data_IF_302507669578
#
_entry.id   IF_302507669578
#
_cell.length_a   1.000
_cell.length_b   1.000
_cell.length_c   1.000
_cell.angle_alpha   90.00
_cell.angle_beta   90.00
_cell.angle_gamma   90.00
#
_symmetry.space_group_name_H-M   'P 1'
#
loop_
_entity.id
_entity.type
_entity.pdbx_description
1 polymer ?
#
# COMPACT_ATOMS: atom_id res chain seq x y z
N UNK A 1 -28.64 29.71 -0.10
CA UNK A 1 -27.76 29.29 -0.74
C UNK A 1 -27.90 29.14 -2.51
N UNK A 2 -27.85 30.29 -3.15
CA UNK A 2 -27.82 30.34 -4.52
C UNK A 2 -27.06 29.16 -4.77
N UNK A 3 -27.34 28.01 -5.74
CA UNK A 3 -26.41 26.85 -6.31
C UNK A 3 -25.98 27.47 -7.22
N UNK A 4 -24.31 27.73 -7.52
CA UNK A 4 -23.06 27.90 -8.16
C UNK A 4 -24.10 27.46 -10.08
N UNK A 5 -24.13 28.32 -11.14
CA UNK A 5 -24.65 27.64 -12.09
C UNK A 5 -23.92 26.56 -12.99
N UNK A 6 -22.63 26.45 -12.43
CA UNK A 6 -21.79 25.67 -13.03
C UNK A 6 -22.45 24.35 -12.41
N UNK A 7 -22.61 24.61 -10.98
CA UNK A 7 -22.98 22.62 -10.64
C UNK A 7 -24.37 22.30 -10.83
N UNK A 8 -25.20 23.27 -11.26
CA UNK A 8 -26.48 22.92 -12.23
C UNK A 8 -26.38 22.27 -13.25
N UNK A 9 -25.71 23.06 -14.36
CA UNK A 9 -25.24 22.47 -15.44
C UNK A 9 -24.62 21.21 -15.68
N UNK A 10 -23.54 21.01 -14.14
CA UNK A 10 -23.00 19.65 -14.02
C UNK A 10 -23.87 18.49 -13.78
N UNK A 11 -25.18 19.00 -12.83
CA UNK A 11 -25.88 17.67 -11.93
C UNK A 11 -26.86 17.55 -13.73
N UNK A 12 -27.28 18.66 -14.04
CA UNK A 12 -27.49 18.58 -15.78
C UNK A 12 -27.19 17.54 -16.39
N UNK A 13 -25.89 17.59 -16.87
CA UNK A 13 -25.21 16.82 -17.30
C UNK A 13 -24.65 15.44 -16.65
N UNK A 14 -25.02 14.83 -15.85
CA UNK A 14 -25.10 13.73 -14.87
C UNK A 14 -26.42 13.26 -15.12
N UNK A 15 -27.51 13.63 -14.90
CA UNK A 15 -29.12 13.30 -15.34
C UNK A 15 -29.09 13.05 -16.72
N UNK A 16 -28.58 13.99 -17.77
CA UNK A 16 -28.34 13.45 -19.19
C UNK A 16 -27.89 12.22 -19.60
N UNK A 17 -26.72 12.25 -18.78
CA UNK A 17 -25.81 10.75 -19.20
C UNK A 17 -26.62 9.45 -18.48
N UNK A 18 -27.25 9.60 -17.77
CA UNK A 18 -27.71 8.67 -16.51
C UNK A 18 -28.93 8.30 -17.62
N UNK A 19 -29.89 9.31 -17.95
CA UNK A 19 -30.85 9.09 -19.10
C UNK A 19 -30.71 8.82 -20.55
N UNK A 20 -29.20 8.70 -20.97
CA UNK A 20 -28.94 8.31 -22.28
C UNK A 20 -29.01 6.99 -22.11
N UNK A 21 -27.69 6.49 -20.71
CA UNK A 21 -27.56 5.35 -20.18
C UNK A 21 -29.43 4.55 -20.34
N UNK A 22 -30.39 4.79 -18.97
CA UNK A 22 -31.38 4.09 -19.59
C UNK A 22 -32.32 4.25 -21.21
N UNK A 23 -32.32 4.88 -21.46
CA UNK A 23 -32.33 5.03 -22.82
C UNK A 23 -31.97 3.57 -24.41
N UNK A 24 -30.57 3.68 -23.99
CA UNK A 24 -29.52 2.75 -24.37
C UNK A 24 -29.95 1.33 -23.47
N UNK A 25 -29.90 0.96 -22.43
CA UNK A 25 -30.71 -0.52 -21.65
C UNK A 25 -31.62 -0.75 -22.78
N UNK A 26 -32.75 0.12 -23.02
CA UNK A 26 -33.77 -0.38 -23.24
C UNK A 26 -34.19 -0.01 -24.70
N UNK A 27 -33.21 0.20 -25.26
CA UNK A 27 -33.39 0.33 -27.45
C UNK A 27 -33.69 -0.98 -27.32
N UNK A 28 -34.19 -1.02 -28.83
CA UNK A 28 -34.54 -2.58 -29.53
C UNK A 28 -32.74 -3.24 -30.01
N UNK A 29 -32.17 -2.24 -30.26
CA UNK A 29 -30.78 -2.71 -30.71
C UNK A 29 -29.83 -3.12 -29.32
N UNK A 30 -30.31 -3.08 -27.69
CA UNK A 30 -29.30 -3.59 -27.35
C UNK A 30 -29.79 -5.12 -26.38
N UNK A 31 -31.49 -5.22 -27.08
CA UNK A 31 -32.20 -6.93 -27.50
C UNK A 31 -31.11 -7.59 -28.32
N UNK A 32 -30.49 -7.24 -28.92
CA UNK A 32 -29.87 -8.16 -30.29
C UNK A 32 -28.57 -8.41 -29.26
N UNK A 33 -28.08 -7.58 -28.02
CA UNK A 33 -26.25 -7.72 -27.70
C UNK A 33 -26.65 -8.99 -26.40
N UNK A 34 -25.34 -9.51 -26.61
CA UNK A 34 -25.36 -10.78 -25.57
C UNK A 34 -25.32 -9.79 -24.29
N UNK A 35 -26.06 -10.48 -23.23
CA UNK A 35 -24.96 -9.89 -21.94
C UNK A 35 -24.08 -9.12 -21.30
N UNK A 36 -23.20 -10.13 -21.66
CA UNK A 36 -22.06 -9.90 -21.04
C UNK A 36 -21.17 -8.50 -22.22
N UNK A 37 -21.43 -7.98 -22.98
CA UNK A 37 -21.56 -6.99 -24.20
C UNK A 37 -22.64 -6.05 -23.52
N UNK A 38 -23.88 -6.22 -22.83
CA UNK A 38 -24.76 -4.69 -21.82
C UNK A 38 -23.64 -4.51 -20.90
N UNK A 39 -23.07 -5.66 -19.81
CA UNK A 39 -22.72 -5.37 -18.97
C UNK A 39 -21.53 -4.65 -18.98
N UNK A 40 -20.29 -4.80 -19.93
CA UNK A 40 -19.03 -3.61 -20.04
C UNK A 40 -19.86 -2.49 -20.29
N UNK A 41 -20.75 -2.47 -21.42
CA UNK A 41 -21.44 -1.16 -21.59
C UNK A 41 -21.98 -0.45 -21.02
N UNK A 42 -22.64 -1.03 -20.04
CA UNK A 42 -23.47 -0.74 -18.59
C UNK A 42 -22.50 -0.07 -17.47
N UNK A 43 -21.19 -1.02 -17.79
CA UNK A 43 -20.15 -0.39 -16.33
C UNK A 43 -19.57 0.99 -16.88
N UNK A 44 -19.24 0.72 -17.76
CA UNK A 44 -18.67 2.44 -19.10
C UNK A 44 -19.30 3.22 -18.64
N UNK A 45 -20.96 3.47 -18.96
CA UNK A 45 -21.62 4.42 -19.35
C UNK A 45 -21.86 4.65 -17.67
N UNK A 46 -22.43 3.68 -16.75
CA UNK A 46 -23.16 4.28 -15.73
C UNK A 46 -21.33 4.95 -15.26
N UNK A 47 -20.39 4.54 -15.10
CA UNK A 47 -18.71 5.32 -14.26
C UNK A 47 -19.15 6.60 -15.07
N UNK A 48 -19.45 6.69 -16.25
CA UNK A 48 -19.89 8.37 -16.58
C UNK A 48 -20.48 9.21 -15.98
N UNK A 49 -21.69 8.34 -15.58
CA UNK A 49 -22.72 9.08 -14.24
C UNK A 49 -22.21 9.49 -13.22
N UNK A 50 -21.44 8.65 -12.53
CA UNK A 50 -20.64 8.58 -11.33
C UNK A 50 -19.50 9.43 -11.47
N UNK A 51 -18.74 9.35 -12.67
CA UNK A 51 -18.06 11.15 -12.99
C UNK A 51 -18.27 11.97 -12.64
N UNK A 52 -19.49 12.23 -13.44
CA UNK A 52 -19.90 14.03 -13.40
C UNK A 52 -20.80 13.86 -11.87
N UNK A 53 -21.53 13.53 -11.44
CA UNK A 53 -21.58 13.11 -10.25
C UNK A 53 -20.61 13.85 -8.75
N UNK A 54 -19.32 13.29 -9.33
CA UNK A 54 -18.08 13.56 -8.30
C UNK A 54 -17.81 14.78 -9.04
N UNK A 55 -17.76 15.56 -10.09
CA UNK A 55 -17.36 16.81 -10.88
C UNK A 55 -18.05 17.72 -10.56
N UNK A 56 -19.74 17.38 -10.30
CA UNK A 56 -20.24 18.35 -9.20
C UNK A 56 -20.48 18.38 -7.82
N UNK A 57 -20.26 17.32 -7.50
CA UNK A 57 -19.98 17.48 -5.99
C UNK A 57 -18.34 18.49 -5.70
N UNK A 58 -17.45 17.99 -6.73
CA UNK A 58 -16.20 19.18 -6.25
C UNK A 58 -16.56 20.42 -6.73
N UNK A 59 -17.29 20.36 -7.52
CA UNK A 59 -17.49 22.18 -8.45
C UNK A 59 -18.36 22.99 -6.97
N UNK A 60 -19.06 21.62 -6.24
CA UNK A 60 -20.39 22.44 -5.26
C UNK A 60 -19.75 23.26 -4.02
N UNK A 61 -18.16 22.87 -3.64
CA UNK A 61 -17.14 22.94 -2.81
C UNK A 61 -16.86 24.61 -3.07
N UNK A 62 -16.46 24.99 -4.27
CA UNK A 62 -16.35 25.98 -4.55
C UNK A 62 -14.61 26.57 -4.74
N UNK A 63 -14.09 27.30 -5.21
CA UNK A 63 -12.68 27.21 -5.82
C UNK A 63 -11.49 27.80 -4.78
N UNK A 64 -12.36 27.02 -3.11
CA UNK A 64 -11.59 27.74 -2.43
C UNK A 64 -10.89 29.19 -1.80
N UNK A 65 -11.64 30.27 -2.39
CA UNK A 65 -11.22 31.25 -2.03
C UNK A 65 -10.89 31.63 -0.78
N UNK A 66 -10.40 32.25 0.30
CA UNK A 66 -10.88 32.34 1.78
C UNK A 66 -10.50 33.83 1.83
N UNK A 67 -10.26 34.85 1.31
CA UNK A 67 -10.18 36.09 1.46
C UNK A 67 -9.46 36.72 0.41
N UNK A 68 -8.82 38.04 0.48
CA UNK A 68 -8.15 39.10 0.11
C UNK A 68 -6.43 38.29 0.07
N UNK A 69 -6.50 38.31 0.99
CA UNK A 69 -5.11 37.49 1.50
C UNK A 69 -4.69 36.13 2.49
N UNK A 70 -3.55 35.98 2.46
CA UNK A 70 -3.51 34.77 3.04
C UNK A 70 -2.37 35.21 4.34
N UNK A 71 -2.11 35.33 5.44
CA UNK A 71 -0.81 35.28 6.21
C UNK A 71 -0.62 34.43 6.98
N UNK A 72 0.48 33.51 6.60
CA UNK A 72 1.17 32.89 7.33
C UNK A 72 2.25 32.94 8.13
N UNK A 73 2.51 32.71 9.13
CA UNK A 73 3.96 32.45 10.29
C UNK A 73 4.02 31.23 9.96
N UNK A 74 5.56 30.89 9.62
CA UNK A 74 6.43 29.51 9.48
C UNK A 74 6.47 29.66 10.94
N UNK A 75 6.48 28.33 11.15
CA UNK A 75 7.16 27.60 12.41
C UNK A 75 8.89 28.26 12.57
N UNK A 76 9.08 28.76 13.65
CA UNK A 76 10.46 29.30 14.18
C UNK A 76 10.69 31.15 13.26
N UNK A 77 9.85 31.25 12.71
CA UNK A 77 10.30 32.79 11.59
C UNK A 77 9.39 33.65 12.53
N UNK A 78 10.23 35.10 13.18
CA UNK A 78 9.14 36.44 14.06
C UNK A 78 8.19 36.93 12.68
N UNK A 79 8.59 36.69 11.46
CA UNK A 79 7.94 37.55 10.30
C UNK A 79 6.84 36.70 9.64
N UNK A 80 5.72 37.67 9.66
CA UNK A 80 4.89 37.03 8.71
C UNK A 80 4.87 37.29 7.08
N UNK A 81 4.33 36.02 6.47
CA UNK A 81 4.54 35.99 5.24
C UNK A 81 2.75 36.06 4.60
N UNK A 82 2.54 37.37 3.34
CA UNK A 82 1.27 37.89 3.24
C UNK A 82 1.15 37.59 1.77
N UNK A 83 0.40 36.62 1.84
CA UNK A 83 0.22 35.89 0.15
C UNK A 83 -1.01 36.54 -0.42
N UNK A 84 -0.50 37.84 -1.10
CA UNK A 84 -1.82 38.82 -1.95
C UNK A 84 -1.89 38.42 -3.42
N UNK A 85 -1.53 38.08 -3.94
CA UNK A 85 -1.44 37.33 -5.29
C UNK A 85 -2.49 36.50 -5.56
N UNK A 86 -3.84 36.64 -6.15
CA UNK A 86 -4.61 35.68 -6.48
C UNK A 86 -4.61 35.42 -8.00
N UNK A 87 -4.74 34.10 -7.80
CA UNK A 87 -5.05 33.59 -9.78
C UNK A 87 -6.20 31.80 -9.42
N UNK A 88 -7.00 31.88 -10.18
CA UNK A 88 -7.88 31.14 -10.54
C UNK A 88 -6.96 29.90 -11.49
N UNK A 89 -6.83 28.79 -11.16
CA UNK A 89 -5.92 27.77 -11.41
C UNK A 89 -6.91 26.63 -11.78
N UNK A 90 -6.87 25.69 -12.50
CA UNK A 90 -7.01 24.51 -12.76
C UNK A 90 -6.70 22.81 -13.05
N UNK A 91 -6.85 22.53 -12.26
CA UNK A 91 -5.55 20.73 -12.63
C UNK A 91 -6.74 19.42 -12.62
N UNK A 92 -6.12 18.78 -13.11
CA UNK A 92 -6.77 17.22 -13.59
C UNK A 92 -6.50 16.32 -12.53
N UNK A 93 -7.48 15.53 -11.57
CA UNK A 93 -7.10 14.74 -10.82
C UNK A 93 -7.80 13.26 -11.80
N UNK A 94 -6.95 12.10 -11.89
CA UNK A 94 -8.00 11.09 -12.47
C UNK A 94 -8.26 10.27 -10.93
N UNK A 95 -9.53 10.33 -11.15
CA UNK A 95 -9.89 8.85 -9.85
C UNK A 95 -10.72 7.41 -10.83
N UNK A 96 -10.93 6.63 -9.72
CA UNK A 96 -11.47 5.35 -9.86
C UNK A 96 -13.02 5.72 -10.65
N UNK A 97 -13.21 6.46 -10.86
CA UNK A 97 -14.25 7.09 -11.36
C UNK A 97 -13.92 7.34 -12.83
N UNK A 98 -12.50 7.55 -13.17
CA UNK A 98 -11.93 8.28 -14.56
C UNK A 98 -11.61 10.09 -13.61
N UNK A 99 -11.43 10.84 -14.74
CA UNK A 99 -10.90 11.85 -14.47
C UNK A 99 -12.07 13.35 -14.18
N UNK A 100 -11.49 13.86 -13.30
CA UNK A 100 -12.23 14.88 -13.27
C UNK A 100 -11.04 16.52 -12.68
N UNK A 101 -11.85 17.64 -13.06
CA UNK A 101 -11.01 19.05 -13.17
C UNK A 101 -11.10 19.80 -11.63
N UNK A 102 -10.75 20.04 -11.45
CA UNK A 102 -10.30 21.02 -9.99
C UNK A 102 -10.07 22.34 -10.26
N UNK A 103 -11.11 23.33 -10.46
CA UNK A 103 -10.86 24.74 -10.25
C UNK A 103 -10.87 24.99 -8.81
N UNK A 104 -9.49 25.66 -8.56
CA UNK A 104 -8.95 26.37 -7.33
C UNK A 104 -8.44 27.60 -7.17
N UNK A 105 -8.18 28.34 -5.78
CA UNK A 105 -7.68 29.52 -6.26
C UNK A 105 -5.94 29.01 -5.36
N UNK A 106 -5.35 29.85 -6.48
CA UNK A 106 -3.79 30.18 -5.78
C UNK A 106 -3.74 31.55 -5.30
N UNK A 107 -3.05 30.98 -3.99
CA UNK A 107 -2.67 32.48 -3.74
C UNK A 107 -1.12 32.51 -3.72
N UNK A 108 0.08 33.38 -4.29
CA UNK A 108 1.54 33.63 -4.31
C UNK A 108 2.03 34.90 -3.89
N UNK A 109 2.93 34.54 -3.07
CA UNK A 109 4.30 35.37 -2.79
C UNK A 109 5.74 35.44 -3.67
N UNK A 110 6.26 36.69 -3.60
CA UNK A 110 7.34 36.58 -4.06
C UNK A 110 7.99 35.38 -3.39
N UNK A 111 9.20 34.56 -3.97
CA UNK A 111 10.31 33.77 -3.24
C UNK A 111 9.45 32.89 -2.80
N UNK A 112 8.36 32.27 -2.35
CA UNK A 112 6.93 31.72 -1.65
C UNK A 112 6.71 30.23 -2.60
N UNK A 113 6.72 29.45 -2.29
CA UNK A 113 5.27 28.14 -2.59
C UNK A 113 3.88 28.86 -2.75
N UNK A 114 3.17 28.70 -3.57
CA UNK A 114 1.95 29.02 -3.97
C UNK A 114 1.16 28.13 -2.70
N UNK A 115 0.09 28.50 -2.42
CA UNK A 115 -1.03 28.00 -1.45
C UNK A 115 -1.99 27.63 -2.37
N UNK A 116 -3.06 26.89 -1.68
CA UNK A 116 -4.31 26.29 -2.49
C UNK A 116 -5.26 25.83 -1.64
N UNK A 117 -5.75 26.60 -0.81
CA UNK A 117 -6.64 26.64 0.44
C UNK A 117 -7.49 25.04 0.48
N UNK A 118 -8.31 24.88 -1.47
CA UNK A 118 -8.94 24.12 -1.75
C UNK A 118 -7.74 22.50 -1.61
N UNK A 119 -6.73 22.27 -1.97
CA UNK A 119 -6.30 21.08 -1.92
C UNK A 119 -6.16 20.50 -0.41
N UNK A 120 -5.89 21.39 0.38
CA UNK A 120 -5.69 20.90 2.47
C UNK A 120 -7.14 20.61 2.26
N UNK A 121 -8.72 21.39 2.06
CA UNK A 121 -9.44 20.82 2.58
C UNK A 121 -10.43 19.44 1.46
N UNK A 122 -10.00 19.52 0.22
CA UNK A 122 -10.23 18.22 -0.12
C UNK A 122 -8.91 17.09 0.04
N UNK A 123 -8.09 17.42 1.00
CA UNK A 123 -7.07 16.23 1.05
C UNK A 123 -7.05 15.50 -0.03
N UNK A 124 -6.32 16.71 -1.58
CA UNK A 124 -5.62 16.55 -2.79
C UNK A 124 -4.10 15.80 -3.05
N UNK A 125 -4.15 14.77 -3.06
CA UNK A 125 -3.01 14.22 -3.34
C UNK A 125 -1.82 15.66 -4.19
N UNK A 126 -0.41 15.51 -3.90
CA UNK A 126 0.49 16.20 -5.22
C UNK A 126 0.25 15.67 -6.30
N UNK A 127 -0.31 14.22 -6.92
CA UNK A 127 0.07 13.63 -7.84
C UNK A 127 -1.33 13.82 -8.90
N UNK A 128 -1.17 13.46 -10.13
CA UNK A 128 -2.53 13.62 -10.49
C UNK A 128 -3.31 12.65 -10.64
N UNK A 129 -3.35 11.46 -9.75
CA UNK A 129 -3.91 10.23 -9.69
C UNK A 129 -4.02 9.88 -8.14
N UNK A 130 -5.69 9.68 -7.97
CA UNK A 130 -6.23 10.05 -6.19
C UNK A 130 -5.38 9.31 -5.53
N UNK A 131 -5.59 9.07 -3.98
CA UNK A 131 -5.02 8.38 -3.41
C UNK A 131 -6.02 6.86 -3.61
N UNK A 132 -7.04 6.83 -3.88
CA UNK A 132 -7.59 5.82 -3.87
C UNK A 132 -7.29 4.41 -5.25
N UNK A 133 -7.02 5.40 -6.47
CA UNK A 133 -6.07 4.44 -7.71
C UNK A 133 -4.79 4.27 -7.17
N UNK A 134 -3.81 5.15 -6.21
CA UNK A 134 -2.73 4.66 -5.82
C UNK A 134 -2.72 3.91 -4.76
N UNK A 135 -3.45 3.15 -4.12
CA UNK A 135 -3.89 2.03 -2.89
C UNK A 135 -4.13 0.76 -3.66
N UNK A 136 -4.97 1.19 -5.22
CA UNK A 136 -5.41 0.05 -6.00
C UNK A 136 -4.15 -1.06 -6.75
N UNK A 137 -2.88 0.25 -7.15
CA UNK A 137 -1.93 -0.24 -7.87
C UNK A 137 -0.80 -0.99 -6.89
N UNK A 138 -0.80 0.04 -5.56
CA UNK A 138 -0.05 -0.87 -4.68
C UNK A 138 -0.65 -2.29 -4.28
N UNK A 139 -1.79 -2.29 -3.82
CA UNK A 139 -2.19 -4.01 -4.10
C UNK A 139 -2.05 -5.00 -5.09
N UNK A 140 -2.17 -4.00 -5.97
CA UNK A 140 -1.74 -5.08 -6.97
C UNK A 140 -0.39 -5.55 -7.57
N UNK A 141 0.59 -4.70 -6.94
CA UNK A 141 1.67 -4.67 -7.64
C UNK A 141 2.95 -5.68 -6.05
N UNK A 142 2.11 -5.86 -5.32
CA UNK A 142 2.07 -6.45 -4.04
C UNK A 142 1.81 -7.69 -4.21
N UNK A 143 0.75 -7.99 -5.27
CA UNK A 143 0.19 -9.15 -5.28
C UNK A 143 0.68 -10.00 -6.54
N UNK A 144 1.23 -9.53 -7.81
CA UNK A 144 1.41 -10.24 -8.78
C UNK A 144 2.96 -9.19 -9.66
N UNK A 145 3.46 -9.94 -10.81
CA UNK A 145 4.38 -9.39 -11.35
C UNK A 145 3.67 -7.35 -11.53
N UNK A 146 4.91 -6.67 -11.91
CA UNK A 146 4.26 -5.38 -11.33
C UNK A 146 4.04 -4.46 -12.83
N UNK A 147 4.61 -5.24 -13.64
CA UNK A 147 3.82 -4.72 -15.34
C UNK A 147 2.53 -5.08 -15.62
N UNK A 148 1.78 -6.21 -15.16
CA UNK A 148 0.39 -7.18 -15.01
C UNK A 148 -0.51 -5.91 -14.35
N UNK A 149 0.21 -5.51 -12.60
CA UNK A 149 -0.52 -4.41 -12.13
C UNK A 149 -0.26 -3.40 -12.82
N UNK A 150 0.39 -2.63 -13.70
CA UNK A 150 0.20 -1.23 -14.03
C UNK A 150 -0.96 -1.48 -15.32
N UNK A 151 -0.86 -2.70 -16.22
CA UNK A 151 -1.94 -3.18 -17.36
C UNK A 151 -3.31 -3.11 -16.34
N UNK A 152 -3.60 -3.73 -15.62
CA UNK A 152 -4.71 -4.15 -14.85
C UNK A 152 -5.37 -2.58 -14.42
N UNK A 153 -4.21 -2.10 -13.99
CA UNK A 153 -4.70 -0.28 -13.11
C UNK A 153 -5.16 0.54 -14.54
N UNK A 154 -4.31 0.17 -15.55
CA UNK A 154 -4.87 0.99 -17.05
C UNK A 154 -5.92 0.23 -17.71
N UNK A 155 -6.11 -0.84 -17.82
CA UNK A 155 -7.29 -1.47 -18.19
C UNK A 155 -9.06 -0.55 -17.35
N UNK A 156 -8.72 -1.10 -16.37
CA UNK A 156 -9.78 -0.49 -15.14
C UNK A 156 -10.21 0.56 -15.08
N UNK A 157 -9.38 2.02 -15.16
CA UNK A 157 -9.77 3.55 -14.93
C UNK A 157 -9.24 3.96 -16.69
N UNK A 158 -9.17 3.44 -17.87
CA UNK A 158 -9.26 3.94 -18.93
C UNK A 158 -8.33 5.01 -19.46
N UNK A 159 -7.24 4.96 -18.74
CA UNK A 159 -5.77 6.12 -18.51
C UNK A 159 -4.63 4.96 -18.19
N UNK A 160 -3.58 5.08 -19.14
CA UNK A 160 -2.40 4.93 -19.17
C UNK A 160 -1.40 5.74 -18.11
N UNK A 161 -0.70 4.77 -17.21
CA UNK A 161 -0.18 5.02 -15.77
C UNK A 161 1.19 5.09 -16.55
N UNK A 162 2.28 6.07 -16.29
CA UNK A 162 3.28 5.63 -16.82
C UNK A 162 4.35 4.82 -15.73
N UNK A 163 4.87 3.57 -15.84
CA UNK A 163 5.74 2.67 -15.30
C UNK A 163 6.78 3.84 -14.15
N UNK A 164 7.46 4.37 -14.60
CA UNK A 164 8.03 5.88 -13.53
C UNK A 164 6.84 6.00 -12.54
N UNK A 165 5.68 6.35 -12.76
CA UNK A 165 5.37 7.10 -12.49
C UNK A 165 4.82 5.67 -10.69
N UNK A 166 4.26 4.59 -11.52
CA UNK A 166 3.89 3.53 -10.90
C UNK A 166 4.94 3.16 -10.01
N UNK A 167 5.88 3.10 -9.80
CA UNK A 167 7.54 2.91 -9.31
C UNK A 167 7.42 4.39 -8.11
N UNK A 168 7.45 5.17 -8.47
CA UNK A 168 7.42 6.05 -7.28
C UNK A 168 6.22 5.91 -6.74
N UNK A 169 4.74 5.77 -7.33
CA UNK A 169 3.59 5.63 -6.00
C UNK A 169 4.27 4.47 -5.16
N UNK A 170 4.70 3.09 -5.56
CA UNK A 170 5.05 2.18 -4.68
C UNK A 170 6.04 2.34 -3.95
N UNK A 171 7.29 3.45 -4.22
CA UNK A 171 8.14 3.93 -3.35
C UNK A 171 7.97 5.04 -1.97
N UNK A 172 6.77 5.76 -2.81
CA UNK A 172 6.00 6.68 -1.63
C UNK A 172 5.53 5.99 -0.81
N UNK A 173 4.78 4.65 -1.08
CA UNK A 173 4.22 4.29 0.24
C UNK A 173 4.67 3.37 1.02
N UNK A 174 6.19 3.24 0.34
CA UNK A 174 7.35 2.04 1.49
C UNK A 174 7.47 3.38 2.58
N UNK A 175 7.61 4.74 2.78
CA UNK A 175 8.31 5.71 3.36
C UNK A 175 8.62 5.08 4.71
N UNK A 176 7.28 4.36 5.03
CA UNK A 176 7.10 4.46 6.56
C UNK A 176 7.41 2.65 7.41
N UNK A 177 7.73 1.57 6.05
CA UNK A 177 8.01 0.53 6.37
C UNK A 177 8.66 0.45 7.94
N UNK A 178 9.80 0.93 7.53
CA UNK A 178 10.65 0.47 9.37
C UNK A 178 9.93 1.18 10.62
N UNK A 179 9.45 2.46 10.34
CA UNK A 179 8.27 3.01 11.36
C UNK A 179 7.41 1.67 11.94
N UNK A 180 6.39 0.90 10.66
CA UNK A 180 5.33 0.70 10.88
C UNK A 180 6.29 -0.77 11.54
N UNK A 181 6.60 -1.24 11.21
CA UNK A 181 7.94 -2.65 12.26
C UNK A 181 8.36 -2.27 13.70
N UNK A 182 8.72 -1.28 13.88
CA UNK A 182 8.88 -0.21 14.81
C UNK A 182 7.98 -0.09 15.71
N UNK A 183 6.84 0.77 15.31
CA UNK A 183 5.51 1.14 16.33
C UNK A 183 5.40 -0.22 17.04
N UNK A 184 5.03 -0.95 16.30
CA UNK A 184 4.27 -2.50 16.54
C UNK A 184 4.60 -3.17 17.60
N UNK A 185 5.49 -2.81 18.19
CA UNK A 185 5.90 -3.19 19.52
C UNK A 185 5.50 -3.31 20.36
N UNK A 186 4.53 -4.48 20.44
CA UNK A 186 3.39 -5.26 21.04
C UNK A 186 4.16 -4.60 22.83
N UNK A 187 2.64 -4.42 23.86
CA UNK A 187 2.34 -4.40 25.19
C UNK A 187 3.44 -5.53 25.91
N UNK A 188 3.73 -5.96 26.72
CA UNK A 188 4.05 -7.28 27.48
C UNK A 188 3.01 -7.21 27.99
N UNK A 189 2.53 -8.52 28.18
CA UNK A 189 1.64 -9.42 29.13
C UNK A 189 2.68 -10.07 30.46
N UNK A 190 2.45 -9.67 31.22
CA UNK A 190 3.23 -10.64 32.47
C UNK A 190 3.19 -11.79 32.25
N UNK A 191 1.39 -12.31 32.20
CA UNK A 191 1.19 -14.46 32.09
C UNK A 191 1.14 -14.47 30.86
N UNK A 192 2.12 -14.56 30.10
CA UNK A 192 2.85 -15.24 28.76
C UNK A 192 3.29 -16.74 28.93
N UNK A 193 3.44 -17.55 28.07
CA UNK A 193 3.44 -18.99 28.07
C UNK A 193 4.88 -18.99 28.28
N UNK A 194 5.73 -20.34 28.83
CA UNK A 194 7.15 -19.98 29.36
C UNK A 194 8.53 -20.67 28.20
N UNK A 195 7.28 -20.57 27.52
CA UNK A 195 8.75 -20.79 25.86
C UNK A 195 8.77 -19.78 24.92
N UNK A 196 9.65 -19.09 25.11
CA UNK A 196 10.16 -18.15 23.77
C UNK A 196 10.76 -18.27 22.84
N UNK A 197 9.95 -18.21 21.53
CA UNK A 197 10.69 -18.85 20.40
C UNK A 197 10.34 -17.43 19.34
N UNK A 198 11.91 -18.00 18.86
CA UNK A 198 11.92 -16.70 17.59
C UNK A 198 12.30 -17.94 16.52
N UNK A 199 12.01 -17.41 15.67
CA UNK A 199 11.70 -17.93 14.14
C UNK A 199 12.72 -16.70 13.11
N UNK A 200 14.02 -17.40 12.20
CA UNK A 200 14.41 -16.68 10.88
C UNK A 200 14.16 -17.40 9.82
N UNK A 201 13.86 -16.51 8.95
CA UNK A 201 13.55 -17.44 7.69
C UNK A 201 14.33 -15.88 6.58
N UNK A 202 15.07 -17.10 5.69
CA UNK A 202 15.97 -16.09 4.72
C UNK A 202 15.39 -16.28 3.05
N UNK A 203 15.14 -15.13 2.34
CA UNK A 203 14.95 -15.61 0.32
C UNK A 203 16.21 -14.84 -0.21
N UNK A 204 17.12 -15.27 -0.31
CA UNK A 204 18.12 -14.56 -1.66
C UNK A 204 17.29 -13.90 -2.94
N UNK A 205 16.66 -12.46 -2.79
CA UNK A 205 16.45 -11.99 -3.81
C UNK A 205 17.17 -12.04 -4.88
N UNK A 206 17.25 -12.12 -6.40
CA UNK A 206 18.02 -11.49 -7.50
C UNK A 206 17.57 -10.09 -7.90
N UNK A 207 18.92 -9.31 -7.29
CA UNK A 207 19.04 -7.66 -7.70
C UNK A 207 19.30 -7.56 -8.79
N UNK A 208 18.99 -6.14 -9.65
CA UNK A 208 19.56 -5.82 -11.11
C UNK A 208 20.56 -4.75 -10.51
N UNK A 209 22.20 -4.77 -11.38
CA UNK A 209 23.13 -3.99 -11.14
C UNK A 209 22.63 -2.95 -11.67
N UNK A 210 23.12 -1.91 -10.90
CA UNK A 210 23.44 -0.41 -11.05
C UNK A 210 24.10 -0.50 -12.26
N UNK A 211 23.74 0.48 -13.31
CA UNK A 211 24.40 0.49 -14.63
C UNK A 211 25.69 1.23 -14.55
N UNK A 212 26.96 0.12 -13.95
CA UNK A 212 28.39 0.91 -13.61
C UNK A 212 29.82 -0.07 -13.73
N UNK A 213 29.47 -1.22 -13.90
CA UNK A 213 30.14 -2.73 -14.17
C UNK A 213 30.60 -2.92 -15.33
N UNK A 214 31.67 -2.45 -15.42
CA UNK A 214 32.25 -3.25 -17.43
C UNK A 214 31.33 -4.71 -17.45
N UNK A 215 30.75 -4.78 -18.39
CA UNK A 215 29.88 -6.37 -18.71
C UNK A 215 31.25 -7.44 -19.17
N UNK A 216 31.70 -8.11 -17.95
CA UNK A 216 32.33 -9.27 -18.65
C UNK A 216 31.58 -10.30 -18.66
N UNK A 217 32.35 -10.38 -20.38
CA UNK A 217 31.63 -11.31 -21.39
C UNK A 217 31.47 -12.60 -20.64
N UNK A 218 32.59 -12.99 -20.07
CA UNK A 218 32.91 -14.67 -18.96
C UNK A 218 32.99 -14.32 -17.80
N UNK A 219 32.22 -14.95 -16.75
CA UNK A 219 32.22 -15.32 -15.70
C UNK A 219 33.42 -16.46 -15.21
N UNK A 220 34.18 -16.20 -14.29
CA UNK A 220 35.19 -17.13 -13.66
C UNK A 220 34.07 -17.75 -12.98
N UNK A 221 34.60 -19.45 -12.94
CA UNK A 221 34.18 -20.16 -12.20
C UNK A 221 33.51 -20.12 -10.28
N UNK A 222 32.68 -20.23 -10.36
CA UNK A 222 31.95 -20.03 -9.03
C UNK A 222 31.52 -18.17 -8.98
N UNK A 223 31.57 -17.89 -10.34
CA UNK A 223 31.08 -15.96 -10.11
C UNK A 223 29.46 -16.27 -10.42
N UNK A 224 28.85 -15.70 -10.05
CA UNK A 224 27.38 -15.36 -10.29
C UNK A 224 26.73 -14.41 -10.91
N UNK A 225 26.42 -14.31 -12.13
CA UNK A 225 25.75 -13.08 -12.70
C UNK A 225 25.30 -12.08 -12.14
N UNK A 226 23.98 -12.47 -10.58
CA UNK A 226 23.65 -11.64 -10.39
C UNK A 226 23.57 -11.39 -8.74
N UNK A 227 23.79 -10.46 -8.20
CA UNK A 227 23.94 -10.60 -6.77
C UNK A 227 22.80 -10.38 -6.02
N UNK A 228 22.80 -11.23 -4.93
CA UNK A 228 21.44 -11.79 -4.50
C UNK A 228 21.37 -10.58 -2.93
N UNK A 229 20.41 -10.09 -3.23
CA UNK A 229 20.37 -9.89 -1.00
C UNK A 229 19.32 -10.56 -0.73
N UNK A 230 19.68 -10.55 0.30
CA UNK A 230 18.86 -11.54 1.55
C UNK A 230 17.86 -10.65 2.13
N UNK A 231 16.92 -10.89 1.84
CA UNK A 231 15.28 -10.64 2.38
C UNK A 231 15.49 -11.50 3.78
N UNK A 232 15.09 -11.26 4.65
CA UNK A 232 14.79 -11.82 5.87
C UNK A 232 13.64 -11.67 6.32
N UNK A 233 13.09 -12.49 7.10
CA UNK A 233 11.79 -12.13 7.93
C UNK A 233 12.40 -12.84 9.37
N UNK A 234 11.83 -12.33 10.27
CA UNK A 234 11.98 -12.42 11.55
C UNK A 234 11.13 -12.57 12.71
N UNK A 235 10.38 -13.60 13.45
CA UNK A 235 9.31 -13.69 14.31
C UNK A 235 9.79 -13.51 15.77
N UNK A 236 9.07 -13.20 16.85
CA UNK A 236 9.37 -13.50 18.22
C UNK A 236 7.79 -13.60 18.72
N UNK A 237 7.91 -14.86 19.55
CA UNK A 237 5.97 -15.12 20.23
C UNK A 237 6.44 -15.88 21.33
N UNK A 238 5.79 -15.97 22.15
CA UNK A 238 5.61 -16.77 23.40
C UNK A 238 4.46 -17.70 22.96
N UNK A 239 4.74 -18.74 23.67
CA UNK A 239 3.83 -19.77 23.33
C UNK A 239 4.09 -20.61 24.60
N UNK A 240 2.73 -21.57 24.89
CA UNK A 240 2.98 -22.30 25.79
C UNK A 240 2.86 -23.91 25.42
N UNK A 241 3.45 -24.79 26.17
CA UNK A 241 3.64 -26.14 25.45
C UNK A 241 2.71 -27.13 25.15
N UNK A 242 3.08 -27.50 23.73
CA UNK A 242 2.01 -28.23 23.09
C UNK A 242 2.50 -29.87 23.33
N UNK A 243 2.42 -30.45 24.40
CA UNK A 243 2.92 -31.60 24.78
C UNK A 243 2.16 -33.12 23.95
N UNK A 244 2.75 -33.92 23.62
CA UNK A 244 2.36 -35.08 22.96
C UNK A 244 2.85 -36.18 23.61
N UNK A 245 1.86 -37.34 23.55
CA UNK A 245 2.12 -38.65 24.00
C UNK A 245 2.76 -39.36 23.45
N UNK A 246 4.00 -40.47 23.09
CA UNK A 246 4.56 -41.63 22.29
C UNK A 246 3.34 -41.89 20.99
N UNK A 247 2.13 -42.10 21.47
CA UNK A 247 1.65 -42.75 20.73
C UNK A 247 0.89 -41.51 19.37
N UNK A 248 0.83 -40.36 19.87
CA UNK A 248 0.61 -39.19 19.32
C UNK A 248 1.51 -38.56 18.61
N UNK A 249 2.63 -39.12 18.89
CA UNK A 249 4.25 -38.83 17.80
C UNK A 249 3.56 -40.07 16.89
N UNK A 250 3.82 -41.11 16.62
CA UNK A 250 3.68 -42.23 16.47
C UNK A 250 2.68 -41.68 15.28
N UNK A 251 1.33 -41.75 15.64
CA UNK A 251 0.26 -41.51 14.77
C UNK A 251 0.28 -40.44 13.94
N UNK A 252 1.11 -39.41 14.65
CA UNK A 252 1.31 -38.05 13.65
C UNK A 252 2.60 -38.26 12.35
N UNK A 253 3.37 -39.78 12.51
CA UNK A 253 4.05 -39.46 11.54
C UNK A 253 3.72 -40.63 10.33
N UNK A 254 3.19 -41.53 11.20
CA UNK A 254 2.85 -43.06 10.41
C UNK A 254 1.21 -43.65 10.05
N UNK A 255 0.18 -42.20 10.71
CA UNK A 255 -0.89 -42.68 9.75
C UNK A 255 -1.64 -42.21 8.78
N UNK A 256 -1.41 -43.23 8.01
CA UNK A 256 -2.56 -43.36 6.45
C UNK A 256 -3.99 -43.15 6.48
N UNK A 257 -4.57 -42.46 7.54
CA UNK A 257 -5.85 -41.66 7.80
C UNK A 257 -6.31 -41.13 6.98
N UNK A 258 -6.83 -42.07 5.95
CA UNK A 258 -8.01 -41.11 4.91
C UNK A 258 -9.34 -39.78 5.87
N UNK A 259 -9.42 -40.22 7.00
CA UNK A 259 -10.12 -39.85 7.79
C UNK A 259 -9.79 -38.38 8.50
N UNK A 260 -10.54 -36.93 8.41
CA UNK A 260 -10.36 -35.78 8.60
C UNK A 260 -10.00 -35.69 10.49
N UNK A 261 -8.72 -35.58 10.08
CA UNK A 261 -8.09 -35.57 11.98
C UNK A 261 -8.94 -34.34 12.73
N UNK A 262 -9.27 -35.07 13.67
CA UNK A 262 -9.81 -34.19 14.68
C UNK A 262 -8.98 -33.02 14.84
N UNK A 263 -9.82 -31.82 14.65
CA UNK A 263 -8.69 -30.29 14.72
C UNK A 263 -8.10 -30.24 16.42
N UNK A 264 -6.92 -30.79 16.13
CA UNK A 264 -5.85 -30.25 17.31
C UNK A 264 -5.76 -29.30 17.91
N UNK A 265 -6.12 -29.27 18.69
CA UNK A 265 -5.97 -27.74 19.62
C UNK A 265 -4.45 -27.54 20.04
N UNK A 266 -4.10 -26.78 19.17
CA UNK A 266 -2.25 -26.67 19.27
C UNK A 266 -2.64 -25.06 20.23
N UNK A 267 -2.03 -25.05 21.32
CA UNK A 267 -1.94 -23.28 21.85
C UNK A 267 -1.05 -22.81 20.11
N UNK A 268 -2.09 -21.15 20.08
CA UNK A 268 -1.46 -20.06 19.64
C UNK A 268 -0.49 -19.61 19.46
N UNK A 269 0.91 -19.06 19.08
CA UNK A 269 1.53 -17.55 19.13
C UNK A 269 0.78 -16.48 19.91
N UNK A 270 1.43 -16.11 21.14
CA UNK A 270 0.67 -15.14 21.90
C UNK A 270 2.09 -13.89 21.98
N UNK A 271 1.16 -13.05 21.77
CA UNK A 271 2.76 -11.36 21.51
C UNK A 271 3.17 -11.85 20.50
N UNK A 272 2.90 -12.31 19.02
CA UNK A 272 3.86 -12.58 17.82
C UNK A 272 4.09 -11.25 17.00
N UNK A 273 5.36 -10.86 17.02
CA UNK A 273 5.89 -9.75 16.21
C UNK A 273 6.40 -10.57 15.09
N UNK A 274 6.21 -9.96 13.99
CA UNK A 274 6.76 -10.15 12.79
C UNK A 274 7.60 -9.06 12.04
N UNK A 275 8.93 -9.28 11.57
CA UNK A 275 9.06 -8.02 10.93
C UNK A 275 9.92 -8.50 9.50
N UNK A 276 10.52 -7.69 9.08
CA UNK A 276 11.34 -8.36 7.59
C UNK A 276 12.10 -7.10 7.24
N UNK A 277 13.29 -7.69 6.48
CA UNK A 277 14.29 -6.39 5.99
C UNK A 277 14.82 -7.03 4.48
N UNK A 278 15.19 -6.21 4.32
CA UNK A 278 15.99 -6.59 2.71
C UNK A 278 17.34 -5.50 2.54
N UNK A 279 17.37 -4.87 3.36
CA UNK A 279 18.33 -4.09 3.65
C UNK A 279 19.62 -4.60 4.95
N UNK A 280 18.97 -5.16 5.36
CA UNK A 280 19.88 -5.59 6.73
C UNK A 280 20.85 -6.54 6.60
N UNK A 281 22.17 -6.53 6.77
CA UNK A 281 22.72 -7.83 6.36
C UNK A 281 22.09 -8.57 7.56
N UNK A 282 22.22 -10.16 7.56
CA UNK A 282 21.72 -10.85 8.46
C UNK A 282 22.28 -11.04 9.76
N UNK A 283 24.04 -10.07 10.03
CA UNK A 283 24.21 -10.31 11.56
C UNK A 283 23.01 -9.55 12.46
N UNK A 284 23.18 -8.12 11.23
CA UNK A 284 22.34 -7.16 12.10
C UNK A 284 21.09 -7.27 12.29
N UNK A 285 20.36 -8.19 11.58
CA UNK A 285 18.94 -8.45 11.95
C UNK A 285 18.80 -9.45 12.20
N UNK A 286 19.95 -10.73 13.00
CA UNK A 286 19.74 -11.41 14.18
C UNK A 286 19.78 -10.47 15.54
N UNK A 287 20.74 -9.70 14.99
CA UNK A 287 21.20 -8.99 16.44
C UNK A 287 19.51 -8.22 16.81
N UNK A 288 19.10 -7.59 15.86
CA UNK A 288 17.51 -7.50 16.46
C UNK A 288 16.92 -8.37 16.60
N UNK A 289 17.01 -9.80 16.56
CA UNK A 289 16.02 -11.04 17.15
C UNK A 289 16.54 -11.09 18.20
N UNK A 290 18.00 -11.10 18.59
CA UNK A 290 18.18 -10.92 19.72
C UNK A 290 17.67 -10.09 21.27
N UNK A 291 18.14 -8.73 20.63
CA UNK A 291 17.83 -7.37 21.44
C UNK A 291 16.06 -7.72 21.25
N UNK A 292 15.24 -8.32 20.95
CA UNK A 292 13.72 -8.37 20.82
C UNK A 292 13.80 -9.49 21.87
N UNK A 293 14.54 -10.54 21.79
CA UNK A 293 14.04 -11.62 22.74
C UNK A 293 14.71 -11.37 23.96
N UNK A 294 15.84 -10.63 24.30
CA UNK A 294 16.10 -10.35 26.07
C UNK A 294 15.24 -9.12 25.90
N UNK A 295 14.75 -7.75 25.56
CA UNK A 295 13.53 -7.46 26.07
C UNK A 295 12.80 -7.95 26.56
N UNK A 296 12.22 -8.86 26.02
CA UNK A 296 11.27 -10.23 26.47
C UNK A 296 11.25 -10.62 27.82
N UNK A 297 12.17 -11.38 28.04
CA UNK A 297 13.00 -12.32 28.88
C UNK A 297 14.04 -11.81 29.70
N UNK A 298 14.20 -10.61 30.60
CA UNK A 298 15.49 -10.02 30.79
C UNK A 298 15.99 -10.44 31.72
N UNK A 299 15.04 -11.34 32.37
CA UNK A 299 15.89 -12.17 33.72
C UNK A 299 15.92 -13.69 33.43
N UNK A 300 15.96 -14.14 32.06
CA UNK A 300 15.81 -15.27 31.55
C UNK A 300 15.18 -16.42 32.25
N UNK A 301 13.98 -16.06 32.78
CA UNK A 301 12.92 -17.39 33.12
C UNK A 301 11.98 -17.85 32.32
N UNK A 302 12.34 -17.66 30.60
CA UNK A 302 11.58 -18.46 29.71
C UNK A 302 12.48 -19.52 28.88
N UNK A 303 12.22 -20.39 28.75
CA UNK A 303 12.82 -21.44 27.99
C UNK A 303 12.99 -20.70 26.44
N UNK A 304 13.79 -20.84 25.78
CA UNK A 304 14.12 -19.73 24.65
C UNK A 304 14.76 -20.83 23.68
N UNK A 305 13.69 -20.67 22.09
CA UNK A 305 13.98 -21.93 21.54
C UNK A 305 14.05 -21.12 20.33
N UNK A 306 15.22 -21.60 19.22
CA UNK A 306 15.55 -20.58 17.99
C UNK A 306 15.12 -21.48 16.69
N UNK A 307 14.04 -21.32 16.10
CA UNK A 307 13.69 -22.00 14.29
C UNK A 307 14.36 -21.34 13.59
N UNK A 308 15.19 -22.05 13.16
CA UNK A 308 16.30 -21.57 11.50
C UNK A 308 15.96 -22.58 10.53
N UNK A 309 15.37 -21.86 9.38
CA UNK A 309 15.29 -23.34 7.79
C UNK A 309 16.29 -24.05 7.33
N UNK A 310 16.91 -24.29 8.52
CA UNK A 310 18.37 -25.73 7.96
C UNK A 310 19.74 -24.91 7.17
N UNK A 311 19.46 -23.72 7.24
CA UNK A 311 20.67 -22.76 6.58
C UNK A 311 21.81 -22.82 7.84
N UNK A 312 23.00 -23.50 7.66
CA UNK A 312 23.68 -23.95 8.55
C UNK A 312 24.85 -22.32 9.45
N UNK A 313 24.66 -21.69 8.50
CA UNK A 313 25.12 -20.17 8.61
C UNK A 313 24.44 -19.18 9.39
N UNK A 314 22.99 -19.67 9.52
CA UNK A 314 22.15 -18.98 10.65
C UNK A 314 22.04 -19.86 11.82
N UNK A 315 22.11 -21.36 12.16
CA UNK A 315 22.18 -21.91 12.91
C UNK A 315 23.39 -21.29 13.96
N UNK A 316 24.76 -21.27 13.72
CA UNK A 316 25.72 -20.55 14.23
C UNK A 316 25.36 -19.36 14.62
N UNK A 317 24.61 -18.85 14.21
CA UNK A 317 24.38 -17.22 14.69
C UNK A 317 23.51 -16.92 15.87
N UNK A 318 22.37 -17.78 15.79
CA UNK A 318 21.19 -17.36 17.10
C UNK A 318 21.95 -18.33 17.79
#
# INVERSE_FOLDING_TARGET
MATNPTVLERIGSARNAFANLEHWLYAPTSDTHKLHTIEVEQERRGGEVLRLMLQAHIDSRGDGCVGQAIAVRPQGSSGEIVYRHKRLRSRRLVTVLGAVSITRMEYSSPGQNSLYPLDAVLGLPARSYSYAIQRRLVKAAVKGPFDEAIEEIAEAIGVSLSKRTAEQIVADASVDFENFYQERSLRFAPDSGPLLIASVDGKGVPMVKSASGERKVRLARGEKRNKKRMSTVGAVFTQKPNIRTPEAVVESLFAESLKPHPTKHYHRPEQKRVWASLLLSKDAFIAQVQAEMRRRDPQHQKSWIVVTDGERALQRKV
#
